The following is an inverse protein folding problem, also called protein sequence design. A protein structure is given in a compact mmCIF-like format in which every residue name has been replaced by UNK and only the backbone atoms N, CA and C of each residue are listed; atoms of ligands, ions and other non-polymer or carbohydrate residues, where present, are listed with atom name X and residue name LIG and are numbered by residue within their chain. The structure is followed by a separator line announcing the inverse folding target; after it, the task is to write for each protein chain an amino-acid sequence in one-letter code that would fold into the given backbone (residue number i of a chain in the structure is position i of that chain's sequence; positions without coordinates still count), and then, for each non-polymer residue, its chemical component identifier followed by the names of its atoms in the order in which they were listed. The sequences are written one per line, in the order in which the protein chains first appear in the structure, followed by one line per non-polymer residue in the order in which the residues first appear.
data_IF_072842975696
#
_entry.id   IF_072842975696
#
_cell.length_a   1.000
_cell.length_b   1.000
_cell.length_c   1.000
_cell.angle_alpha   90.00
_cell.angle_beta   90.00
_cell.angle_gamma   90.00
#
_symmetry.space_group_name_H-M   'P 1'
#
loop_
_entity.id
_entity.type
_entity.pdbx_description
1 polymer ?
#
# COMPACT_ATOMS: atom_id res chain seq x y z
N UNK A 1 -1.47 -14.22 -6.19
CA UNK A 1 -1.26 -13.13 -7.72
C UNK A 1 -2.69 -12.51 -8.32
N UNK A 2 -3.46 -12.98 -8.72
CA UNK A 2 -4.79 -12.34 -8.63
C UNK A 2 -4.74 -10.81 -7.89
N UNK A 3 -5.15 -11.02 -6.81
CA UNK A 3 -5.49 -9.98 -5.54
C UNK A 3 -3.93 -8.94 -5.82
N UNK A 4 -2.80 -9.38 -5.94
CA UNK A 4 -2.10 -8.43 -6.02
C UNK A 4 -1.88 -8.00 -7.13
N UNK A 5 -2.30 -7.90 -8.32
CA UNK A 5 -2.49 -7.31 -9.67
C UNK A 5 -3.54 -6.98 -9.70
N UNK A 6 -5.03 -7.07 -8.73
CA UNK A 6 -6.00 -6.53 -8.91
C UNK A 6 -5.56 -4.99 -7.71
N UNK A 7 -5.15 -5.11 -6.73
CA UNK A 7 -4.42 -4.05 -5.69
C UNK A 7 -3.69 -3.23 -6.66
N UNK A 8 -2.60 -3.57 -7.36
CA UNK A 8 -1.80 -2.69 -8.30
C UNK A 8 -2.52 -2.46 -8.89
N UNK A 9 -3.61 -2.90 -10.06
CA UNK A 9 -3.77 -2.22 -11.07
C UNK A 9 -5.30 -0.80 -10.67
N UNK A 10 -5.84 -1.30 -9.67
CA UNK A 10 -6.48 -0.11 -9.11
C UNK A 10 -5.52 1.00 -8.55
N UNK A 11 -4.15 1.15 -7.63
CA UNK A 11 -3.39 2.04 -7.66
C UNK A 11 -3.03 2.55 -8.98
N UNK A 12 -2.47 1.78 -10.12
CA UNK A 12 -1.87 2.38 -11.05
C UNK A 12 -3.03 3.58 -11.66
N UNK A 13 -3.94 2.72 -12.01
CA UNK A 13 -5.48 3.36 -12.29
C UNK A 13 -5.45 4.26 -12.27
N UNK A 14 -5.55 4.97 -10.08
CA UNK A 14 -6.84 6.22 -9.62
C UNK A 14 -4.89 7.17 -9.37
N UNK A 15 -4.15 6.71 -9.78
CA UNK A 15 -2.51 7.89 -10.26
C UNK A 15 -2.76 7.63 -11.14
N UNK A 16 -3.33 7.61 -12.16
CA UNK A 16 -3.10 7.49 -13.50
C UNK A 16 -1.69 7.46 -14.15
N UNK A 17 -0.83 6.14 -13.79
CA UNK A 17 0.52 5.76 -14.30
C UNK A 17 0.11 4.81 -15.47
N UNK A 18 1.41 5.14 -16.38
CA UNK A 18 1.45 4.00 -17.15
C UNK A 18 1.42 2.60 -16.93
N UNK A 19 0.57 1.77 -17.71
CA UNK A 19 0.54 0.16 -17.30
C UNK A 19 1.85 -0.39 -17.67
N UNK A 20 2.89 -1.19 -16.40
CA UNK A 20 3.66 -1.70 -17.29
C UNK A 20 3.50 -3.10 -17.77
N UNK A 21 4.40 -3.39 -18.62
CA UNK A 21 4.22 -4.44 -19.52
C UNK A 21 3.84 -6.03 -18.57
N UNK A 22 3.75 -7.18 -19.51
CA UNK A 22 3.42 -8.65 -18.62
C UNK A 22 4.74 -9.08 -17.52
N UNK A 23 5.59 -8.76 -18.40
CA UNK A 23 6.90 -8.98 -17.40
C UNK A 23 7.24 -8.15 -16.33
N UNK A 24 6.96 -7.05 -16.03
CA UNK A 24 7.00 -6.13 -14.92
C UNK A 24 5.69 -5.77 -14.07
N UNK A 25 4.99 -6.37 -14.69
CA UNK A 25 3.66 -6.36 -13.54
C UNK A 25 3.76 -6.69 -12.28
N UNK A 26 4.23 -8.05 -12.23
CA UNK A 26 4.11 -8.83 -11.01
C UNK A 26 5.29 -8.21 -9.71
N UNK A 27 6.72 -7.55 -11.04
CA UNK A 27 6.85 -6.61 -10.12
C UNK A 27 6.74 -5.40 -9.21
N UNK A 28 5.91 -4.63 -10.05
CA UNK A 28 5.14 -3.49 -9.70
C UNK A 28 4.27 -3.92 -8.77
N UNK A 29 3.37 -4.84 -8.97
CA UNK A 29 2.54 -5.22 -7.99
C UNK A 29 3.16 -5.67 -6.55
N UNK A 30 4.31 -6.40 -6.44
CA UNK A 30 4.82 -6.47 -4.92
C UNK A 30 5.62 -5.22 -4.46
N UNK A 31 6.04 -4.07 -5.38
CA UNK A 31 6.51 -3.06 -4.81
C UNK A 31 5.45 -2.36 -4.35
N UNK A 32 3.96 -2.08 -4.92
CA UNK A 32 3.48 -0.79 -4.66
C UNK A 32 2.52 -1.90 -2.89
N UNK A 33 2.32 -3.35 -3.22
CA UNK A 33 1.62 -3.60 -2.10
C UNK A 33 2.81 -3.29 -1.06
N UNK A 34 4.10 -3.53 -0.67
CA UNK A 34 5.27 -3.46 0.16
C UNK A 34 4.65 -2.10 0.56
N UNK A 35 5.03 -1.15 -0.19
CA UNK A 35 4.91 0.16 -0.10
C UNK A 35 2.92 0.40 0.21
N UNK A 36 2.47 0.13 0.06
CA UNK A 36 0.87 0.47 0.43
C UNK A 36 1.28 -0.10 2.45
N UNK A 37 1.43 -1.42 2.58
CA UNK A 37 1.43 -2.04 3.35
C UNK A 37 2.62 -1.11 4.66
N UNK A 38 3.34 -0.73 4.14
CA UNK A 38 4.05 0.12 4.91
C UNK A 38 3.71 1.61 5.31
N UNK A 39 2.81 1.93 4.61
CA UNK A 39 2.15 3.26 4.82
C UNK A 39 1.08 3.09 5.79
N UNK A 40 0.34 1.84 5.46
CA UNK A 40 -0.84 1.38 6.56
C UNK A 40 -0.32 1.25 7.94
N UNK A 41 1.13 0.62 8.21
CA UNK A 41 1.69 0.00 9.34
C UNK A 41 1.84 1.55 9.88
N UNK A 42 2.67 2.75 9.29
CA UNK A 42 3.31 3.56 9.83
C UNK A 42 1.68 4.59 10.84
N UNK A 43 1.08 4.40 9.77
CA UNK A 43 -0.46 5.17 10.12
C UNK A 43 -0.51 4.12 11.68
N UNK A 44 -1.18 3.18 11.46
CA UNK A 44 -1.99 2.32 12.53
C UNK A 44 -0.65 2.97 13.71
N UNK A 45 0.56 2.71 13.32
CA UNK A 45 1.09 3.01 14.53
C UNK A 45 1.40 4.04 15.15
N UNK A 46 1.52 5.58 14.66
CA UNK A 46 1.16 6.56 15.02
C UNK A 46 -0.15 7.06 15.85
N UNK A 47 -1.20 6.10 15.19
CA UNK A 47 -2.60 5.97 15.89
C UNK A 47 -2.85 5.21 17.28
N UNK A 48 -1.73 4.14 16.97
CA UNK A 48 -1.77 3.54 18.28
C UNK A 48 -1.08 3.90 19.29
N UNK A 49 0.16 4.89 19.29
CA UNK A 49 0.56 5.97 20.14
C UNK A 49 0.14 7.21 20.54
N UNK A 50 -0.87 7.97 19.66
CA UNK A 50 -1.86 8.77 20.14
C UNK A 50 -3.23 8.51 21.08
N UNK A 51 -2.98 7.27 20.90
CA UNK A 51 -4.34 6.90 21.59
C UNK A 51 -3.93 6.12 22.69
N UNK A 52 -2.99 5.62 22.78
CA UNK A 52 -2.39 5.38 24.11
C UNK A 52 -1.27 6.43 24.89
N UNK A 53 -1.00 7.44 24.37
CA UNK A 53 -1.23 8.38 24.86
C UNK A 53 -2.24 9.30 25.44
N UNK A 54 -3.17 9.51 24.57
CA UNK A 54 -4.49 10.25 25.26
C UNK A 54 -5.10 9.47 26.30
N UNK A 55 -4.92 8.37 26.26
CA UNK A 55 -5.62 7.10 27.18
C UNK A 55 -4.62 6.98 28.52
N UNK A 56 -3.20 7.68 28.69
CA UNK A 56 -2.26 7.65 29.96
C UNK A 56 -2.64 9.31 30.58
N UNK A 57 -2.92 9.82 29.86
CA UNK A 57 -3.89 11.65 30.52
C UNK A 57 -4.72 11.08 31.12
#
# INVERSE_FOLDING_TARGET
MKLLLFISNAFINTMGITQPSPKAAIRAAWFIFIMLSAVLATVVTIAVLALRWASHH
#
